data_IF_473060614537
#
_entry.id   IF_473060614537
#
_cell.length_a   1.000
_cell.length_b   1.000
_cell.length_c   1.000
_cell.angle_alpha   90.00
_cell.angle_beta   90.00
_cell.angle_gamma   90.00
#
_symmetry.space_group_name_H-M   'P 1'
#
loop_
_entity.id
_entity.type
_entity.pdbx_description
1 polymer ?
#
# COMPACT_ATOMS: atom_id res chain seq x y z
N UNK A 1 -14.44 -11.80 17.28
CA UNK A 1 -13.43 -11.51 15.84
C UNK A 1 -12.97 -10.14 15.93
N UNK A 2 -12.38 -9.75 16.17
CA UNK A 2 -12.29 -8.54 15.92
C UNK A 2 -12.32 -7.82 14.28
N UNK A 3 -12.96 -6.53 14.33
CA UNK A 3 -12.96 -6.06 13.36
C UNK A 3 -11.69 -6.50 12.05
N UNK A 4 -10.35 -6.07 12.33
CA UNK A 4 -9.50 -6.04 12.05
C UNK A 4 -9.00 -8.06 11.46
N UNK A 5 -9.16 -8.27 12.21
CA UNK A 5 -9.02 -10.32 11.85
C UNK A 5 -9.90 -10.12 10.46
N UNK A 6 -11.26 -9.93 9.76
CA UNK A 6 -12.11 -10.29 9.21
C UNK A 6 -11.41 -9.72 8.14
N UNK A 7 -11.45 -8.55 7.97
CA UNK A 7 -10.35 -7.81 7.18
C UNK A 7 -9.11 -8.28 6.56
N UNK A 8 -8.74 -8.99 7.47
CA UNK A 8 -7.38 -9.42 6.58
C UNK A 8 -7.94 -10.92 6.41
N UNK A 9 -8.80 -11.46 6.91
CA UNK A 9 -8.92 -13.27 6.01
C UNK A 9 -10.19 -12.93 4.93
N UNK A 10 -10.40 -11.11 4.74
CA UNK A 10 -11.28 -11.11 3.32
C UNK A 10 -10.53 -10.06 2.32
N UNK A 11 -9.26 -9.45 2.88
CA UNK A 11 -9.00 -7.99 2.20
C UNK A 11 -8.64 -8.65 0.60
N UNK A 12 -8.11 -9.73 0.27
CA UNK A 12 -7.50 -10.28 -1.07
C UNK A 12 -8.63 -10.78 -2.32
N UNK A 13 -8.56 -10.04 -3.45
CA UNK A 13 -9.54 -10.78 -4.54
C UNK A 13 -8.60 -12.05 -5.15
N UNK A 14 -9.46 -12.27 -6.22
CA UNK A 14 -9.09 -13.38 -7.01
C UNK A 14 -7.86 -13.08 -8.02
N UNK A 15 -6.88 -13.74 -8.60
CA UNK A 15 -5.79 -13.47 -9.31
C UNK A 15 -4.80 -13.72 -8.92
N UNK A 16 -3.41 -13.32 -9.26
CA UNK A 16 -2.18 -13.99 -9.20
C UNK A 16 -1.23 -12.06 -9.57
N UNK A 17 -1.94 -11.64 -10.11
CA UNK A 17 -1.32 -10.37 -10.74
C UNK A 17 -1.07 -9.02 -9.49
N UNK A 18 -0.21 -8.93 -9.55
CA UNK A 18 0.84 -7.78 -8.04
C UNK A 18 1.58 -8.61 -7.00
N UNK A 19 1.04 -10.06 -7.33
CA UNK A 19 1.44 -10.49 -5.56
C UNK A 19 3.01 -11.57 -5.82
N UNK A 20 3.86 -10.81 -4.61
CA UNK A 20 4.91 -10.79 -4.98
C UNK A 20 5.41 -12.36 -3.98
N UNK A 21 6.91 -12.80 -3.70
CA UNK A 21 7.08 -14.07 -2.84
C UNK A 21 6.43 -13.42 -1.50
N UNK A 22 6.46 -14.98 -0.83
CA UNK A 22 5.82 -14.17 0.79
C UNK A 22 6.60 -14.03 1.25
N UNK A 23 5.90 -12.52 2.01
CA UNK A 23 6.74 -11.92 3.27
C UNK A 23 7.67 -12.71 4.87
N UNK A 24 8.67 -12.24 4.44
CA UNK A 24 10.08 -12.72 5.93
C UNK A 24 10.36 -11.20 6.09
N UNK A 25 10.97 -11.67 7.37
CA UNK A 25 11.13 -10.86 8.43
C UNK A 25 12.53 -10.05 7.76
N UNK A 26 12.98 -11.15 6.88
CA UNK A 26 14.04 -9.97 6.35
C UNK A 26 14.21 -9.19 5.11
N UNK A 27 13.13 -9.67 4.67
CA UNK A 27 12.00 -8.84 3.04
C UNK A 27 12.15 -7.64 3.88
N UNK A 28 11.20 -7.65 5.35
CA UNK A 28 10.81 -6.54 5.47
C UNK A 28 11.83 -5.59 6.14
N UNK A 29 12.57 -6.04 6.58
CA UNK A 29 13.59 -4.79 7.40
C UNK A 29 14.47 -4.40 6.20
N UNK A 30 14.75 -5.12 5.05
CA UNK A 30 15.61 -4.51 4.09
C UNK A 30 14.70 -3.45 3.20
N UNK A 31 13.16 -3.90 3.35
CA UNK A 31 12.30 -3.11 2.88
C UNK A 31 12.49 -1.71 3.32
N UNK A 32 12.37 -1.63 4.88
CA UNK A 32 12.37 -0.53 5.93
C UNK A 32 13.34 0.42 5.49
N UNK A 33 14.63 -0.01 5.07
CA UNK A 33 15.88 0.13 5.14
C UNK A 33 15.91 1.09 4.13
N UNK A 34 15.47 0.54 2.16
CA UNK A 34 15.41 0.91 1.59
C UNK A 34 14.70 2.63 1.37
N UNK A 35 13.53 2.04 1.96
CA UNK A 35 12.31 3.11 1.90
C UNK A 35 12.67 4.38 2.99
N UNK A 36 13.31 4.26 4.11
CA UNK A 36 14.06 5.02 5.24
C UNK A 36 12.62 5.05 6.19
N UNK A 37 11.95 4.19 6.41
CA UNK A 37 10.56 4.58 7.03
C UNK A 37 10.03 3.31 7.61
N UNK A 38 10.02 3.56 8.66
CA UNK A 38 9.29 1.98 9.87
C UNK A 38 8.26 1.71 8.73
N UNK A 39 7.52 0.71 8.69
CA UNK A 39 6.35 -0.14 7.65
C UNK A 39 5.59 -0.19 9.03
N UNK A 40 4.07 0.74 8.93
CA UNK A 40 2.72 0.08 9.95
C UNK A 40 2.85 -1.41 10.29
N UNK A 41 2.78 -1.87 11.43
CA UNK A 41 2.57 -3.03 12.02
C UNK A 41 0.94 -4.11 11.55
N UNK A 42 0.06 -3.37 11.04
CA UNK A 42 -0.88 -3.39 10.21
C UNK A 42 -0.79 -3.44 9.03
N UNK A 43 -0.31 -2.94 7.93
CA UNK A 43 0.06 -3.00 6.82
C UNK A 43 0.66 -4.38 6.49
N UNK A 44 1.79 -4.62 7.23
CA UNK A 44 2.72 -5.78 7.59
C UNK A 44 1.88 -7.16 8.01
N UNK A 45 0.68 -7.26 8.84
CA UNK A 45 -0.28 -8.08 9.04
C UNK A 45 -0.72 -8.52 7.93
N UNK A 46 -1.49 -7.63 7.21
CA UNK A 46 -2.25 -8.11 6.08
C UNK A 46 -1.04 -8.37 4.62
N UNK A 47 -0.22 -7.64 4.48
CA UNK A 47 0.65 -8.63 3.61
C UNK A 47 1.65 -9.60 3.91
N UNK A 48 1.50 -10.31 5.58
CA UNK A 48 1.42 -11.94 5.91
C UNK A 48 0.43 -12.78 4.86
N UNK A 49 -0.51 -12.28 4.89
CA UNK A 49 -1.40 -13.36 4.48
C UNK A 49 -1.31 -13.34 3.23
N UNK A 50 -1.10 -11.86 2.25
CA UNK A 50 -0.84 -12.14 0.94
C UNK A 50 0.50 -10.67 0.38
N UNK A 51 1.15 -11.40 -0.53
CA UNK A 51 2.05 -9.81 -0.19
C UNK A 51 1.92 -9.27 -1.79
N UNK A 52 0.82 -8.05 -1.59
CA UNK A 52 0.41 -7.53 -2.83
C UNK A 52 -0.84 -8.69 -3.87
N UNK A 53 -1.27 -7.59 -4.70
CA UNK A 53 -2.03 -8.33 -5.45
C UNK A 53 -3.48 -7.87 -6.13
N UNK A 54 -4.90 -8.20 -6.09
CA UNK A 54 -5.87 -7.54 -6.29
C UNK A 54 -6.41 -7.34 -5.09
N UNK A 55 -7.45 -6.52 -4.58
CA UNK A 55 -8.36 -6.27 -3.52
C UNK A 55 -9.67 -6.72 -3.60
N UNK A 56 -10.09 -7.43 -2.99
CA UNK A 56 -11.46 -7.71 -2.74
C UNK A 56 -12.48 -7.23 -3.05
N UNK A 57 -13.48 -7.44 -3.95
CA UNK A 57 -14.41 -5.78 -4.05
C UNK A 57 -15.10 -5.63 -2.95
N UNK A 58 -15.39 -6.08 -1.82
CA UNK A 58 -16.06 -5.90 -0.82
C UNK A 58 -15.29 -4.46 0.11
N UNK A 59 -13.32 -4.51 -0.47
CA UNK A 59 -12.70 -3.40 0.13
C UNK A 59 -11.83 -2.60 -0.57
N UNK A 60 -12.47 -2.56 -1.86
CA UNK A 60 -11.44 -1.94 -3.23
C UNK A 60 -12.02 -0.43 -3.22
N UNK A 61 -13.17 -0.12 -2.60
CA UNK A 61 -12.90 1.41 -2.42
C UNK A 61 -13.23 1.94 -1.02
N UNK A 62 -12.92 3.18 -0.81
CA UNK A 62 -12.66 4.12 0.56
C UNK A 62 -13.36 5.44 0.09
N UNK A 63 -14.82 5.77 1.45
CA UNK A 63 -15.32 6.52 0.69
C UNK A 63 -14.71 7.71 1.55
N UNK A 64 -15.04 9.10 0.15
CA UNK A 64 -14.67 10.32 0.22
C UNK A 64 -16.09 11.49 0.75
N UNK A 65 -16.06 12.74 1.31
CA UNK A 65 -16.72 13.84 1.20
C UNK A 65 -16.52 14.69 0.60
N UNK A 66 -15.59 14.77 -0.07
CA UNK A 66 -14.76 15.55 -1.42
C UNK A 66 -14.49 14.60 -2.83
N UNK A 67 -15.48 14.80 -3.77
CA UNK A 67 -15.22 14.96 -4.94
C UNK A 67 -13.82 14.59 -5.37
N UNK A 68 -13.63 13.59 -5.89
CA UNK A 68 -12.08 12.89 -7.39
C UNK A 68 -12.21 13.09 -8.33
N UNK A 69 -11.44 13.29 -8.83
CA UNK A 69 -11.34 13.18 -11.05
C UNK A 69 -12.08 11.98 -11.09
N UNK A 70 -12.13 10.95 -10.35
CA UNK A 70 -12.75 9.90 -10.53
C UNK A 70 -14.23 9.16 -10.10
N UNK A 71 -14.59 9.99 -8.83
CA UNK A 71 -15.58 9.91 -8.16
C UNK A 71 -16.11 10.62 -7.44
N UNK A 72 -17.41 10.94 -7.23
CA UNK A 72 -18.08 12.06 -6.61
C UNK A 72 -17.98 11.75 -4.73
N UNK A 73 -17.70 10.58 -4.50
CA UNK A 73 -17.87 10.00 -3.08
C UNK A 73 -16.92 8.93 -2.25
N UNK A 74 -15.84 8.44 -3.46
CA UNK A 74 -14.93 7.42 -3.06
C UNK A 74 -13.62 7.70 -3.73
N UNK A 75 -12.46 6.89 -3.22
CA UNK A 75 -11.37 6.61 -3.57
C UNK A 75 -11.36 5.35 -4.08
N UNK A 76 -10.99 4.63 -5.08
CA UNK A 76 -10.41 3.03 -5.78
C UNK A 76 -9.09 2.72 -5.15
N UNK A 77 -9.30 1.56 -4.48
CA UNK A 77 -8.02 0.79 -4.05
C UNK A 77 -8.23 -0.51 -4.77
N UNK A 78 -8.07 -0.90 -6.21
CA UNK A 78 -8.05 -2.22 -7.00
C UNK A 78 -6.76 -2.91 -6.40
N UNK A 79 -6.04 -2.68 -6.06
CA UNK A 79 -4.93 -3.57 -5.96
C UNK A 79 -3.72 -2.52 -4.30
N UNK A 80 -3.13 -3.60 -4.13
CA UNK A 80 -2.51 -3.51 -3.40
C UNK A 80 -0.88 -3.45 -3.57
N UNK A 81 0.27 -3.36 -3.21
CA UNK A 81 1.50 -2.96 -4.26
C UNK A 81 2.33 -4.07 -2.69
N UNK A 82 2.53 -5.03 -3.07
CA UNK A 82 3.65 -6.22 -2.10
C UNK A 82 4.64 -5.53 -2.14
N UNK A 83 5.83 -5.71 -1.21
CA UNK A 83 7.30 -6.16 -1.25
C UNK A 83 8.08 -7.07 -1.90
N UNK A 84 8.52 -6.04 -2.83
CA UNK A 84 9.37 -7.78 -3.16
C UNK A 84 9.99 -6.98 -4.85
N UNK A 85 10.63 -7.95 -5.98
CA UNK A 85 11.12 -7.23 -6.83
C UNK A 85 10.64 -8.02 -8.17
N UNK A 86 9.27 -9.11 -7.83
CA UNK A 86 9.31 -9.68 -9.33
C UNK A 86 9.38 -9.14 -10.75
N UNK A 87 9.67 -9.84 -11.14
CA UNK A 87 9.81 -8.77 -12.67
C UNK A 87 9.02 -8.14 -13.04
N UNK A 88 8.70 -7.33 -13.16
CA UNK A 88 7.75 -6.43 -14.25
C UNK A 88 6.33 -5.36 -13.83
N UNK A 89 6.64 -5.85 -12.10
CA UNK A 89 5.18 -5.14 -12.00
C UNK A 89 5.92 -4.14 -10.33
N UNK A 90 5.36 -3.38 -10.13
CA UNK A 90 5.61 -2.11 -9.15
C UNK A 90 5.33 -2.63 -7.94
N UNK A 91 6.38 -2.08 -6.54
CA UNK A 91 6.24 -2.66 -5.53
C UNK A 91 6.54 -1.32 -4.42
N UNK A 92 6.19 -1.74 -3.28
CA UNK A 92 6.49 -0.50 -2.23
C UNK A 92 7.98 -0.04 -2.28
N UNK A 93 8.63 -1.02 -2.79
CA UNK A 93 10.00 -0.44 -3.18
C UNK A 93 10.65 0.78 -4.24
N UNK A 94 9.42 0.32 -4.94
CA UNK A 94 9.79 1.69 -6.05
C UNK A 94 8.92 3.10 -5.79
N UNK A 95 8.61 3.11 -4.75
CA UNK A 95 8.23 4.45 -3.75
C UNK A 95 9.03 5.36 -4.00
N UNK A 96 9.66 5.30 -4.03
CA UNK A 96 10.88 7.03 -4.38
C UNK A 96 11.20 7.24 -5.44
N UNK A 97 11.20 5.95 -6.46
CA UNK A 97 11.13 6.42 -7.66
C UNK A 97 10.17 6.99 -8.28
N UNK A 98 8.55 6.33 -7.81
CA UNK A 98 7.40 7.13 -8.10
C UNK A 98 7.50 8.58 -7.75
N UNK A 99 7.32 8.51 -6.39
CA UNK A 99 7.51 9.87 -6.01
C UNK A 99 8.29 11.07 -7.10
N UNK A 100 9.16 10.91 -6.83
CA UNK A 100 10.24 11.92 -7.96
C UNK A 100 9.60 11.98 -9.24
N UNK A 101 9.34 10.88 -10.11
CA UNK A 101 8.95 10.54 -11.44
C UNK A 101 7.77 11.47 -11.55
N UNK A 102 6.70 11.47 -10.36
CA UNK A 102 5.39 11.60 -10.19
C UNK A 102 5.41 13.47 -9.62
N UNK A 103 6.86 13.99 -9.05
CA UNK A 103 6.66 15.51 -8.24
C UNK A 103 5.37 15.26 -7.14
N UNK A 104 5.69 14.16 -6.33
CA UNK A 104 5.05 13.80 -5.12
C UNK A 104 5.40 14.47 -3.76
N UNK A 105 4.35 14.23 -3.21
CA UNK A 105 5.28 15.22 -1.94
C UNK A 105 6.30 14.01 -1.09
N UNK A 106 6.94 14.15 -0.29
CA UNK A 106 7.79 13.41 0.53
C UNK A 106 7.79 13.64 1.68
N UNK A 107 8.46 12.53 2.73
CA UNK A 107 8.53 11.39 2.64
C UNK A 107 6.81 10.64 2.04
N UNK A 108 6.93 9.69 1.57
CA UNK A 108 5.78 9.12 0.84
C UNK A 108 6.15 7.72 0.42
N UNK A 109 5.04 6.46 0.95
CA UNK A 109 5.10 5.04 1.07
C UNK A 109 4.21 4.99 -0.14
N UNK A 110 4.19 4.53 -1.60
CA UNK A 110 3.16 3.97 -2.58
C UNK A 110 2.58 2.65 -1.83
N UNK A 111 0.89 2.83 -1.99
CA UNK A 111 0.68 1.19 -1.96
C UNK A 111 0.05 0.86 -2.80
N UNK A 112 -0.68 1.76 -3.45
CA UNK A 112 -1.62 1.10 -4.79
C UNK A 112 -1.31 2.33 -5.84
N UNK A 113 -1.70 2.67 -7.06
CA UNK A 113 -2.02 3.28 -7.94
C UNK A 113 -1.47 3.27 -9.03
N UNK A 114 -1.64 4.34 -10.49
CA UNK A 114 -2.02 3.86 -11.88
C UNK A 114 -1.29 5.22 -12.23
N UNK A 115 -0.49 6.16 -12.00
CA UNK A 115 -0.13 7.06 -12.23
C UNK A 115 -1.01 8.43 -12.36
N UNK A 116 -2.19 8.30 -12.03
CA UNK A 116 -3.48 9.06 -12.53
C UNK A 116 -3.81 9.38 -11.30
N UNK A 117 -3.73 8.60 -10.34
CA UNK A 117 -4.13 8.56 -8.80
C UNK A 117 -2.54 7.41 -8.38
N UNK A 118 -2.43 8.14 -6.42
CA UNK A 118 -1.47 7.56 -5.81
C UNK A 118 -2.59 7.43 -4.67
N UNK A 119 -2.23 6.08 -3.99
CA UNK A 119 -2.94 6.06 -2.76
C UNK A 119 -1.01 5.85 -1.75
N UNK A 120 -1.32 6.51 -0.73
CA UNK A 120 0.44 6.48 0.03
C UNK A 120 -0.14 6.63 1.32
N UNK A 121 1.13 5.71 1.99
CA UNK A 121 1.26 6.19 3.75
C UNK A 121 2.32 7.33 3.61
N UNK A 122 1.76 8.46 3.96
CA UNK A 122 2.21 10.14 4.54
C UNK A 122 3.07 10.18 5.65
N UNK A 123 4.19 9.88 5.58
CA UNK A 123 5.61 10.52 6.51
C UNK A 123 5.91 11.67 7.47
N UNK A 124 4.89 12.45 5.78
CA UNK A 124 5.36 14.15 6.14
C UNK A 124 5.70 14.65 7.66
N UNK A 125 4.32 14.26 8.52
CA UNK A 125 3.82 14.54 9.49
C UNK A 125 4.55 13.96 10.97
N UNK A 126 4.84 12.60 11.13
CA UNK A 126 4.78 11.29 11.93
C UNK A 126 6.44 11.43 11.77
N UNK A 127 7.44 11.82 10.77
CA UNK A 127 8.88 11.00 10.50
C UNK A 127 8.51 9.83 9.98
N UNK A 128 10.06 9.49 9.82
CA UNK A 128 10.75 8.28 9.29
C UNK A 128 9.97 6.88 10.30
N UNK A 129 10.63 7.23 11.72
CA UNK A 129 10.16 6.65 12.75
C UNK A 129 8.93 6.73 13.38
N UNK A 130 7.88 7.65 13.04
CA UNK A 130 6.74 7.45 12.95
C UNK A 130 5.38 6.41 12.30
N UNK A 131 4.02 6.47 13.18
CA UNK A 131 3.03 5.54 12.54
C UNK A 131 2.33 6.56 11.63
N UNK A 132 2.10 6.50 10.32
CA UNK A 132 1.64 7.67 9.45
C UNK A 132 -0.35 7.10 10.00
N UNK A 133 -0.55 8.55 10.34
CA UNK A 133 -1.83 8.51 10.88
C UNK A 133 -3.21 8.46 9.58
N UNK A 134 -4.35 7.72 9.92
CA UNK A 134 -4.85 7.72 8.69
C UNK A 134 -6.15 8.60 9.06
N UNK A 135 -6.63 9.51 8.81
CA UNK A 135 -7.83 10.60 9.00
C UNK A 135 -8.25 10.58 7.79
#
# INVERSE_FOLDING_TARGET
MTRFDEVKATFWGEGLYGVQPPLTDAVVQDAERQLGVRLPASLLEILRVRNGGPVAEVWNAFPTDVPTSWSENHVPLDDMMGIGRHDGQPSLLDSGYLVEEWSLPSPLVLLSGDGHCWIALDYRTCGEQGEPSVT
#
